data_IF_131819936260
#
_entry.id   IF_131819936260
#
_cell.length_a   1.000
_cell.length_b   1.000
_cell.length_c   1.000
_cell.angle_alpha   90.00
_cell.angle_beta   90.00
_cell.angle_gamma   90.00
#
_symmetry.space_group_name_H-M   'P 1'
#
loop_
_entity.id
_entity.type
_entity.pdbx_description
1 polymer ?
#
# COMPACT_ATOMS: atom_id res chain seq x y z
N UNK A 1 8.62 -9.99 4.29
CA UNK A 1 7.36 -9.61 4.64
C UNK A 1 6.60 -9.81 4.12
N UNK A 2 5.40 -10.92 4.69
CA UNK A 2 4.70 -11.52 4.40
C UNK A 2 3.57 -10.45 4.70
N UNK A 3 2.83 -9.34 4.04
CA UNK A 3 1.53 -8.76 4.87
C UNK A 3 0.11 -9.42 4.35
N UNK A 4 -0.15 -10.43 5.80
CA UNK A 4 -1.92 -11.17 5.37
C UNK A 4 -2.57 -10.03 5.34
N UNK A 5 -2.86 -10.26 3.66
CA UNK A 5 -3.89 -9.07 3.05
C UNK A 5 -5.39 -9.52 3.68
N UNK A 6 -5.92 -9.22 4.32
CA UNK A 6 -6.88 -9.58 5.23
C UNK A 6 -8.19 -8.23 4.66
N UNK A 7 -8.68 -7.65 3.59
CA UNK A 7 -9.87 -7.31 3.17
C UNK A 7 -10.66 -8.78 2.53
N UNK A 8 -11.04 -9.85 3.21
CA UNK A 8 -11.66 -10.85 2.68
C UNK A 8 -12.92 -10.80 2.99
N UNK A 9 -13.95 -11.42 2.37
CA UNK A 9 -15.92 -11.74 2.96
C UNK A 9 -15.28 -12.44 3.98
N UNK A 10 -14.42 -13.52 4.27
CA UNK A 10 -13.98 -14.37 4.81
C UNK A 10 -13.66 -14.04 6.52
N UNK A 11 -12.51 -13.09 6.45
CA UNK A 11 -12.10 -12.22 7.80
C UNK A 11 -13.00 -11.40 8.28
N UNK A 12 -13.74 -10.45 7.26
CA UNK A 12 -14.61 -9.38 7.87
C UNK A 12 -16.45 -10.04 8.04
N UNK A 13 -16.61 -11.15 6.93
CA UNK A 13 -17.96 -11.32 7.60
C UNK A 13 -18.16 -12.77 7.78
N UNK A 14 -17.13 -14.13 8.05
CA UNK A 14 -17.28 -15.02 8.26
C UNK A 14 -16.47 -16.01 9.38
N UNK A 15 -16.00 -15.09 9.60
CA UNK A 15 -14.49 -15.40 10.58
C UNK A 15 -15.61 -15.20 11.86
N UNK A 16 -15.88 -14.54 12.40
CA UNK A 16 -16.67 -13.90 13.85
C UNK A 16 -17.92 -14.49 13.92
N UNK A 17 -18.28 -14.89 13.09
CA UNK A 17 -19.60 -16.16 13.21
C UNK A 17 -18.76 -17.67 13.61
N UNK A 18 -17.59 -17.86 13.28
CA UNK A 18 -17.05 -19.13 13.32
C UNK A 18 -15.58 -18.62 14.19
N UNK A 19 -15.84 -17.85 14.92
CA UNK A 19 -14.74 -17.47 15.61
C UNK A 19 -14.97 -18.48 17.21
N UNK A 20 -16.21 -19.67 17.51
CA UNK A 20 -16.58 -20.58 18.36
C UNK A 20 -15.98 -21.64 18.26
N UNK A 21 -15.81 -21.98 16.73
CA UNK A 21 -15.10 -23.20 16.07
C UNK A 21 -13.48 -22.74 16.14
N UNK A 22 -13.07 -21.80 15.95
CA UNK A 22 -11.95 -21.48 15.68
C UNK A 22 -11.42 -21.50 16.94
N UNK A 23 -11.93 -21.28 18.26
CA UNK A 23 -11.82 -21.14 19.61
C UNK A 23 -11.42 -22.89 20.31
N UNK A 24 -12.27 -23.78 19.95
CA UNK A 24 -12.43 -25.54 20.40
C UNK A 24 -11.64 -25.55 19.22
N UNK A 25 -11.26 -25.39 17.98
CA UNK A 25 -9.52 -26.01 17.50
C UNK A 25 -8.26 -25.48 18.34
N UNK A 26 -8.50 -24.04 18.10
CA UNK A 26 -7.28 -23.86 18.78
C UNK A 26 -7.03 -24.55 20.50
N UNK A 27 -7.84 -25.02 21.46
CA UNK A 27 -7.61 -25.29 22.74
C UNK A 27 -7.04 -26.50 22.44
N UNK A 28 -8.05 -27.38 21.46
CA UNK A 28 -7.71 -28.97 21.68
C UNK A 28 -6.70 -29.47 20.42
N UNK A 29 -5.69 -28.58 19.87
CA UNK A 29 -5.30 -28.75 18.47
C UNK A 29 -6.11 -29.57 16.90
N UNK A 30 -5.55 -29.62 16.30
CA UNK A 30 -6.39 -29.86 14.63
C UNK A 30 -7.18 -30.73 14.61
N UNK A 31 -7.06 -32.36 15.16
CA UNK A 31 -7.52 -33.67 15.09
C UNK A 31 -8.35 -33.82 16.28
N UNK A 32 -7.99 -33.66 17.28
CA UNK A 32 -9.16 -33.65 18.40
C UNK A 32 -10.10 -32.52 18.24
N UNK A 33 -9.64 -31.10 17.77
CA UNK A 33 -10.56 -30.14 17.69
C UNK A 33 -11.90 -30.52 16.65
N UNK A 34 -11.30 -30.95 15.44
CA UNK A 34 -11.97 -31.42 14.52
C UNK A 34 -13.23 -32.35 15.06
N UNK A 35 -12.51 -33.31 15.86
CA UNK A 35 -13.57 -34.34 16.43
C UNK A 35 -14.62 -34.17 17.27
N UNK A 36 -13.91 -33.26 17.91
CA UNK A 36 -15.36 -32.36 18.78
C UNK A 36 -16.06 -31.96 18.38
N UNK A 37 -15.82 -30.46 17.18
CA UNK A 37 -16.75 -30.34 16.67
C UNK A 37 -17.60 -31.08 15.58
N UNK A 38 -17.07 -32.26 15.39
CA UNK A 38 -18.04 -33.46 14.57
C UNK A 38 -18.81 -34.13 15.34
N UNK A 39 -18.34 -34.26 17.26
CA UNK A 39 -19.17 -34.86 17.86
C UNK A 39 -20.45 -33.76 18.02
N UNK A 40 -20.17 -32.32 18.34
CA UNK A 40 -21.06 -31.57 18.68
C UNK A 40 -22.25 -31.47 17.52
N UNK A 41 -21.43 -31.50 16.29
CA UNK A 41 -22.08 -31.34 14.86
C UNK A 41 -23.65 -32.83 14.70
N UNK A 42 -23.09 -33.99 15.20
CA UNK A 42 -24.06 -35.06 15.33
C UNK A 42 -24.68 -34.86 16.51
N UNK A 43 -24.90 -34.23 17.64
CA UNK A 43 -26.21 -33.67 18.38
C UNK A 43 -27.43 -32.57 17.77
N UNK A 44 -26.49 -31.74 17.36
CA UNK A 44 -27.34 -30.39 17.09
C UNK A 44 -27.52 -30.47 15.44
N UNK A 45 -27.61 -31.52 14.98
CA UNK A 45 -27.95 -31.60 13.43
C UNK A 45 -29.01 -31.48 13.18
N UNK A 46 -29.78 -32.15 13.76
CA UNK A 46 -31.53 -32.07 13.91
C UNK A 46 -32.26 -30.59 14.14
N UNK A 47 -31.47 -29.86 14.61
CA UNK A 47 -32.02 -28.28 15.21
C UNK A 47 -32.36 -27.12 13.75
N UNK A 48 -33.47 -26.73 14.13
CA UNK A 48 -33.83 -25.65 13.24
C UNK A 48 -32.88 -24.48 12.46
N UNK A 49 -31.55 -24.94 12.22
CA UNK A 49 -30.33 -24.33 11.84
C UNK A 49 -30.21 -24.30 10.51
N UNK A 50 -29.97 -23.36 9.51
CA UNK A 50 -29.52 -23.70 8.09
C UNK A 50 -28.04 -23.66 8.23
N UNK A 51 -27.39 -22.89 8.82
CA UNK A 51 -25.62 -22.72 9.21
C UNK A 51 -25.68 -22.91 10.81
N UNK A 52 -23.80 -23.19 11.06
CA UNK A 52 -23.45 -22.79 12.15
C UNK A 52 -23.33 -21.87 12.46
N UNK A 53 -23.46 -20.52 11.72
CA UNK A 53 -22.85 -19.23 12.29
C UNK A 53 -23.75 -19.08 14.16
N UNK A 54 -22.44 -18.02 14.52
CA UNK A 54 -23.07 -17.88 15.59
C UNK A 54 -24.00 -17.16 16.55
N UNK A 55 -24.54 -16.17 15.38
CA UNK A 55 -25.71 -15.29 15.22
C UNK A 55 -27.17 -16.06 15.48
N UNK A 56 -26.87 -17.34 14.10
CA UNK A 56 -28.04 -18.51 14.15
C UNK A 56 -28.34 -18.67 15.23
N UNK A 57 -27.14 -19.34 16.11
CA UNK A 57 -27.42 -20.40 17.35
C UNK A 57 -27.81 -19.23 18.41
N UNK A 58 -27.73 -17.87 18.28
CA UNK A 58 -28.10 -16.54 19.13
C UNK A 58 -29.69 -17.05 19.28
N UNK A 59 -30.22 -17.47 17.86
CA UNK A 59 -31.32 -16.74 17.82
C UNK A 59 -32.46 -17.86 17.79
N UNK A 60 -31.78 -19.12 18.11
CA UNK A 60 -32.50 -20.23 18.14
C UNK A 60 -33.98 -20.27 18.87
N UNK A 61 -35.07 -20.87 19.37
CA UNK A 61 -35.82 -20.73 20.69
C UNK A 61 -35.56 -21.08 21.94
N UNK A 62 -35.80 -20.89 23.12
CA UNK A 62 -34.71 -20.66 24.47
C UNK A 62 -34.59 -22.00 24.43
N UNK A 63 -35.61 -23.38 24.36
CA UNK A 63 -35.41 -24.52 24.48
C UNK A 63 -34.64 -25.08 23.74
N UNK A 64 -33.98 -24.56 22.33
CA UNK A 64 -33.25 -25.37 21.67
C UNK A 64 -31.69 -24.43 22.15
N UNK A 65 -31.67 -23.18 22.62
CA UNK A 65 -30.76 -22.66 22.77
C UNK A 65 -29.69 -23.52 24.35
N UNK A 66 -30.96 -23.46 25.10
CA UNK A 66 -30.63 -24.07 26.19
C UNK A 66 -29.50 -25.71 26.09
N UNK A 67 -30.25 -26.04 24.70
CA UNK A 67 -29.83 -28.16 24.43
C UNK A 67 -28.47 -27.60 24.06
N UNK A 68 -28.11 -26.54 23.01
CA UNK A 68 -27.07 -26.42 21.86
C UNK A 68 -26.11 -25.73 23.20
N UNK A 69 -25.82 -25.02 24.26
CA UNK A 69 -25.20 -24.50 24.73
C UNK A 69 -25.23 -25.61 25.61
N UNK A 70 -25.65 -26.51 26.21
CA UNK A 70 -25.58 -27.65 27.11
C UNK A 70 -24.52 -28.25 26.43
N UNK A 71 -24.87 -28.87 25.34
CA UNK A 71 -23.76 -30.23 24.49
C UNK A 71 -22.04 -29.16 24.38
N UNK A 72 -22.43 -28.08 23.92
CA UNK A 72 -21.26 -27.41 23.80
C UNK A 72 -20.31 -27.34 24.86
N UNK A 73 -21.00 -26.63 25.91
CA UNK A 73 -20.18 -27.02 27.01
C UNK A 73 -19.99 -28.50 27.84
N UNK A 74 -20.81 -29.10 27.45
CA UNK A 74 -20.55 -30.67 27.94
C UNK A 74 -19.65 -31.32 27.25
N UNK A 75 -19.12 -30.88 26.22
CA UNK A 75 -18.12 -31.79 24.70
C UNK A 75 -16.86 -30.87 24.74
N UNK A 76 -17.13 -29.61 24.91
CA UNK A 76 -16.27 -29.10 24.64
C UNK A 76 -15.31 -28.00 25.84
N UNK A 77 -15.69 -27.90 27.10
CA UNK A 77 -15.43 -27.31 28.37
C UNK A 77 -16.28 -26.06 27.96
N UNK A 78 -16.83 -25.34 29.26
CA UNK A 78 -17.01 -23.88 29.66
C UNK A 78 -15.76 -23.42 29.39
N UNK A 79 -15.28 -22.92 29.64
CA UNK A 79 -13.90 -22.33 29.87
C UNK A 79 -13.16 -21.57 28.44
N UNK A 80 -13.65 -23.12 26.73
CA UNK A 80 -13.78 -22.82 25.42
C UNK A 80 -14.39 -21.55 24.96
N UNK A 81 -15.68 -21.35 24.91
CA UNK A 81 -16.34 -20.09 24.73
C UNK A 81 -16.44 -19.01 25.47
N UNK A 82 -15.91 -18.88 26.76
CA UNK A 82 -16.11 -18.14 27.90
C UNK A 82 -15.07 -16.76 27.04
N UNK A 83 -14.38 -16.75 26.10
CA UNK A 83 -13.65 -15.54 25.43
C UNK A 83 -14.94 -14.86 24.51
N UNK A 84 -15.84 -15.20 23.93
CA UNK A 84 -16.78 -14.36 23.26
C UNK A 84 -17.63 -13.96 24.43
N UNK A 85 -17.85 -13.89 25.61
CA UNK A 85 -19.20 -13.75 26.68
C UNK A 85 -18.07 -12.34 27.08
N UNK A 86 -17.02 -11.61 26.35
CA UNK A 86 -16.90 -10.75 26.73
C UNK A 86 -17.31 -9.11 25.40
N UNK A 87 -17.78 -10.27 24.36
CA UNK A 87 -18.34 -9.46 23.06
C UNK A 87 -19.77 -9.78 23.34
N UNK A 88 -20.21 -11.11 23.49
CA UNK A 88 -22.12 -11.10 23.82
C UNK A 88 -22.26 -11.43 25.44
N UNK A 89 -22.91 -10.07 25.69
CA UNK A 89 -23.11 -9.79 27.14
C UNK A 89 -24.11 -10.73 27.53
N UNK A 90 -24.75 -10.96 28.57
CA UNK A 90 -25.65 -11.56 29.56
C UNK A 90 -26.93 -10.39 29.24
N UNK A 91 -27.25 -8.89 29.49
CA UNK A 91 -28.21 -8.28 28.86
C UNK A 91 -29.01 -8.12 27.50
N UNK A 92 -27.76 -9.10 26.29
CA UNK A 92 -28.76 -9.08 25.34
C UNK A 92 -28.88 -10.62 24.78
N UNK A 93 -28.05 -11.61 25.72
CA UNK A 93 -27.64 -12.72 25.30
C UNK A 93 -28.06 -13.85 26.50
N UNK A 94 -28.74 -13.81 27.53
CA UNK A 94 -28.27 -14.35 29.03
C UNK A 94 -27.95 -15.88 29.06
N UNK A 95 -29.16 -17.01 27.86
CA UNK A 95 -28.30 -17.99 28.15
C UNK A 95 -27.13 -18.42 27.43
N UNK A 96 -26.44 -17.87 26.57
CA UNK A 96 -25.24 -18.38 26.32
C UNK A 96 -24.42 -17.65 27.26
N UNK A 97 -24.45 -15.98 27.88
CA UNK A 97 -23.94 -15.76 28.76
C UNK A 97 -23.57 -16.72 29.83
N UNK A 98 -24.02 -17.01 30.77
CA UNK A 98 -24.38 -17.39 31.92
C UNK A 98 -24.05 -18.51 31.73
N UNK A 99 -24.02 -19.41 30.51
CA UNK A 99 -23.42 -20.82 30.56
C UNK A 99 -22.09 -20.86 30.25
N UNK A 100 -21.76 -19.67 29.75
CA UNK A 100 -19.78 -19.53 29.72
C UNK A 100 -18.93 -18.54 29.90
N UNK A 101 -20.09 -17.54 31.36
CA UNK A 101 -19.04 -16.87 31.92
C UNK A 101 -18.46 -17.41 33.27
N UNK A 102 -17.01 -17.27 32.74
CA UNK A 102 -15.80 -18.05 33.45
C UNK A 102 -15.51 -16.67 34.74
N UNK A 103 -15.55 -16.74 36.17
CA UNK A 103 -14.72 -15.84 37.18
C UNK A 103 -13.67 -15.98 37.03
N UNK A 104 -12.88 -16.61 36.30
CA UNK A 104 -11.32 -17.16 36.57
C UNK A 104 -10.89 -15.94 35.53
N UNK A 105 -10.90 -15.79 34.54
CA UNK A 105 -10.77 -15.21 33.21
C UNK A 105 -11.25 -13.24 33.30
N UNK A 106 -9.92 -12.53 33.29
CA UNK A 106 -10.55 -10.85 33.59
C UNK A 106 -11.46 -10.63 31.61
N UNK A 107 -12.20 -9.65 31.60
CA UNK A 107 -12.56 -9.33 30.07
C UNK A 107 -11.24 -8.97 29.26
N UNK A 108 -10.36 -8.42 29.21
CA UNK A 108 -8.92 -8.26 28.71
C UNK A 108 -8.39 -9.70 28.69
N UNK A 109 -8.31 -10.09 29.49
CA UNK A 109 -8.22 -11.75 28.78
C UNK A 109 -8.72 -12.47 27.84
N UNK A 110 -9.79 -12.58 27.77
CA UNK A 110 -10.99 -12.78 27.16
C UNK A 110 -10.61 -12.42 25.67
N UNK A 111 -10.99 -10.94 25.40
CA UNK A 111 -10.43 -9.96 24.31
C UNK A 111 -9.13 -10.40 23.57
N UNK A 112 -8.10 -10.62 24.58
CA UNK A 112 -6.90 -11.09 24.00
C UNK A 112 -6.95 -11.87 23.21
N UNK A 113 -7.75 -13.24 23.94
CA UNK A 113 -8.05 -14.74 22.90
C UNK A 113 -8.49 -14.76 21.88
N UNK A 114 -9.65 -13.58 21.86
CA UNK A 114 -10.49 -13.37 20.35
C UNK A 114 -9.56 -12.87 20.02
N UNK A 115 -8.80 -11.71 19.86
CA UNK A 115 -7.57 -10.92 19.21
C UNK A 115 -6.79 -12.35 18.48
N UNK A 116 -6.57 -13.36 19.26
CA UNK A 116 -5.21 -14.48 18.61
C UNK A 116 -6.02 -15.41 17.74
N UNK A 117 -7.42 -15.41 18.20
CA UNK A 117 -7.66 -16.40 17.73
C UNK A 117 -8.18 -15.66 15.92
N UNK A 118 -8.84 -14.53 15.82
CA UNK A 118 -8.66 -13.44 14.83
C UNK A 118 -7.69 -13.17 13.74
N UNK A 119 -6.38 -12.86 14.40
CA UNK A 119 -5.15 -13.30 13.59
C UNK A 119 -5.05 -14.69 13.17
N UNK A 120 -5.06 -15.48 13.69
CA UNK A 120 -4.38 -16.77 13.04
C UNK A 120 -5.74 -17.45 12.07
N UNK A 121 -6.61 -16.98 12.19
CA UNK A 121 -8.01 -17.03 11.51
C UNK A 121 -8.08 -15.67 10.08
N UNK A 122 -7.53 -14.91 9.84
CA UNK A 122 -7.20 -13.98 9.34
C UNK A 122 -7.41 -14.19 7.77
N UNK A 123 -6.15 -14.73 7.33
CA UNK A 123 -5.69 -15.40 6.12
C UNK A 123 -6.76 -16.58 6.08
N UNK A 124 -7.30 -16.27 4.97
CA UNK A 124 -8.25 -17.07 3.98
C UNK A 124 -8.15 -18.59 3.56
N UNK A 125 -6.38 -18.51 3.04
CA UNK A 125 -5.61 -19.15 2.77
C UNK A 125 -4.98 -20.35 3.90
N UNK A 126 -5.17 -19.93 5.36
CA UNK A 126 -4.44 -20.85 6.03
C UNK A 126 -4.91 -22.33 6.34
N UNK A 127 -4.50 -22.90 7.02
CA UNK A 127 -4.42 -24.06 7.21
C UNK A 127 -5.26 -23.80 8.17
N UNK A 128 -5.79 -23.39 9.53
CA UNK A 128 -6.57 -22.69 10.25
C UNK A 128 -7.44 -22.49 10.31
N UNK A 129 -8.05 -21.40 9.05
CA UNK A 129 -9.31 -20.94 8.31
C UNK A 129 -9.74 -21.93 7.57
N UNK A 130 -9.46 -23.03 6.96
CA UNK A 130 -9.81 -24.10 6.47
C UNK A 130 -10.45 -24.98 7.30
N UNK A 131 -9.94 -25.45 8.17
CA UNK A 131 -10.35 -25.93 10.11
C UNK A 131 -11.29 -25.97 9.97
N UNK A 132 -11.82 -24.29 9.81
CA UNK A 132 -12.83 -23.72 10.34
C UNK A 132 -13.95 -24.02 9.45
N UNK A 133 -13.88 -23.73 8.06
CA UNK A 133 -14.69 -23.55 6.97
C UNK A 133 -14.61 -25.01 6.30
N UNK A 134 -14.61 -26.25 7.07
CA UNK A 134 -14.21 -27.47 6.94
C UNK A 134 -16.01 -27.91 7.74
N UNK A 135 -15.44 -27.79 9.21
CA UNK A 135 -16.13 -27.95 10.01
C UNK A 135 -17.94 -27.24 9.73
N UNK A 136 -17.52 -25.77 9.15
CA UNK A 136 -19.12 -25.35 8.69
C UNK A 136 -19.35 -25.98 7.91
N UNK A 137 -19.10 -26.45 6.85
CA UNK A 137 -19.53 -27.01 5.27
C UNK A 137 -19.73 -28.45 5.71
N UNK A 138 -19.16 -29.26 6.64
CA UNK A 138 -19.47 -30.98 7.33
C UNK A 138 -21.30 -30.75 8.21
N UNK A 139 -21.17 -29.49 8.75
CA UNK A 139 -22.77 -29.19 9.35
C UNK A 139 -23.64 -29.48 8.18
N UNK A 140 -23.33 -28.54 7.23
CA UNK A 140 -24.30 -28.51 5.97
C UNK A 140 -24.45 -29.96 5.58
N UNK A 141 -23.75 -30.57 5.30
CA UNK A 141 -23.75 -32.42 4.29
C UNK A 141 -24.65 -32.37 5.24
N UNK A 142 -24.18 -32.75 6.37
CA UNK A 142 -24.84 -33.79 7.59
C UNK A 142 -26.26 -33.37 7.89
N UNK A 143 -26.22 -32.14 8.01
CA UNK A 143 -27.72 -31.48 8.31
C UNK A 143 -28.58 -32.09 7.33
N UNK A 144 -28.04 -32.02 5.69
CA UNK A 144 -28.80 -32.16 4.80
C UNK A 144 -29.42 -31.03 3.97
N UNK A 145 -28.60 -29.87 4.26
CA UNK A 145 -28.92 -28.20 3.74
C UNK A 145 -27.94 -28.39 2.44
N UNK A 146 -26.91 -29.10 1.63
CA UNK A 146 -26.52 -28.91 0.98
C UNK A 146 -27.12 -30.32 -0.04
N UNK A 147 -27.34 -30.23 -1.09
CA UNK A 147 -27.74 -31.68 -1.96
C UNK A 147 -26.73 -31.97 -3.11
N UNK A 148 -26.01 -32.67 -3.24
CA UNK A 148 -25.08 -33.19 -4.23
C UNK A 148 -25.92 -33.97 -5.24
N UNK A 149 -25.44 -33.52 -6.45
CA UNK A 149 -25.94 -34.72 -7.49
C UNK A 149 -24.75 -35.91 -7.59
N UNK A 150 -25.19 -36.94 -7.70
CA UNK A 150 -24.55 -38.19 -8.20
C UNK A 150 -23.28 -38.05 -9.05
N UNK A 151 -22.97 -37.38 -9.97
CA UNK A 151 -21.72 -36.94 -10.40
C UNK A 151 -20.57 -36.46 -9.68
N UNK A 152 -21.00 -35.81 -8.45
CA UNK A 152 -19.80 -35.89 -7.37
C UNK A 152 -19.80 -36.53 -6.02
N UNK A 153 -19.74 -37.60 -6.44
CA UNK A 153 -19.45 -38.56 -5.52
C UNK A 153 -17.69 -38.96 -5.10
N UNK A 154 -16.92 -38.42 -6.31
CA UNK A 154 -15.83 -38.35 -5.56
C UNK A 154 -15.34 -37.34 -5.02
N UNK A 155 -15.82 -36.01 -4.94
CA UNK A 155 -15.63 -34.83 -4.39
C UNK A 155 -16.09 -34.60 -3.05
N UNK A 156 -17.28 -35.50 -2.62
CA UNK A 156 -17.63 -36.14 -1.17
C UNK A 156 -16.82 -36.33 -0.76
N UNK A 157 -16.41 -37.71 -1.57
CA UNK A 157 -15.61 -38.59 -0.79
C UNK A 157 -14.27 -38.39 -0.16
N UNK A 158 -13.87 -37.39 -1.01
CA UNK A 158 -12.55 -36.28 -0.67
C UNK A 158 -12.05 -35.41 0.28
N UNK A 159 -13.38 -35.06 0.30
CA UNK A 159 -14.04 -34.08 1.32
C UNK A 159 -13.86 -34.67 2.66
N UNK A 160 -14.74 -35.94 2.87
CA UNK A 160 -15.03 -36.37 3.99
C UNK A 160 -13.63 -37.74 4.18
N UNK A 161 -12.51 -37.63 3.34
CA UNK A 161 -11.32 -37.40 4.20
C UNK A 161 -10.43 -36.52 4.78
N UNK A 162 -10.76 -35.15 4.53
CA UNK A 162 -10.22 -34.15 5.25
C UNK A 162 -9.86 -34.23 6.45
N UNK A 163 -10.95 -34.91 7.68
CA UNK A 163 -9.83 -34.37 8.98
C UNK A 163 -8.88 -35.75 9.27
N UNK A 164 -8.99 -36.64 8.58
CA UNK A 164 -8.02 -38.12 8.88
C UNK A 164 -6.34 -37.73 8.00
N UNK A 165 -6.59 -36.57 7.21
CA UNK A 165 -5.34 -36.21 6.47
C UNK A 165 -4.57 -35.01 7.21
N UNK A 166 -3.33 -35.07 7.01
CA UNK A 166 -2.08 -34.11 7.15
C UNK A 166 -2.58 -33.11 6.07
N UNK A 167 -2.05 -31.47 7.14
CA UNK A 167 -2.05 -30.52 5.89
C UNK A 167 -1.42 -30.52 5.03
N UNK A 168 0.13 -31.41 5.32
CA UNK A 168 1.43 -31.56 4.74
C UNK A 168 0.80 -33.25 3.10
N UNK A 169 -0.21 -33.57 3.38
CA UNK A 169 -0.14 -34.19 2.26
C UNK A 169 -0.62 -33.63 0.79
N UNK A 170 -0.47 -34.51 -0.03
CA UNK A 170 -0.39 -33.92 -1.48
C UNK A 170 -1.81 -34.29 -2.10
N UNK A 171 -2.96 -34.71 -1.24
CA UNK A 171 -4.24 -34.62 -1.20
C UNK A 171 -4.94 -33.54 -1.16
N UNK A 172 -4.43 -32.67 -0.43
CA UNK A 172 -4.41 -31.72 0.81
C UNK A 172 -4.47 -30.37 -0.14
N UNK A 173 -3.72 -30.57 -1.35
CA UNK A 173 -3.80 -29.42 -2.62
C UNK A 173 -5.02 -29.22 -3.28
N UNK A 174 -5.89 -30.35 -3.40
CA UNK A 174 -6.82 -30.54 -4.31
C UNK A 174 -7.99 -30.05 -3.24
N UNK A 175 -8.40 -30.45 -2.07
CA UNK A 175 -8.99 -30.81 -0.93
C UNK A 175 -9.29 -29.66 0.30
N UNK A 176 -8.28 -28.87 -0.10
CA UNK A 176 -8.42 -27.21 0.65
C UNK A 176 -8.92 -26.47 -0.23
N UNK A 177 -8.85 -26.14 -1.45
CA UNK A 177 -9.27 -25.10 -2.12
C UNK A 177 -10.83 -25.63 -2.62
N UNK A 178 -11.28 -26.77 -2.75
CA UNK A 178 -13.02 -27.96 -2.79
C UNK A 178 -13.78 -26.92 -1.51
N UNK A 179 -13.34 -27.42 -0.18
CA UNK A 179 -13.31 -27.03 0.47
C UNK A 179 -13.93 -25.62 1.16
N UNK A 180 -12.86 -24.76 0.41
CA UNK A 180 -13.27 -22.84 0.53
C UNK A 180 -14.02 -23.00 -0.28
N UNK A 181 -14.32 -23.27 -1.73
CA UNK A 181 -15.30 -23.23 -2.58
C UNK A 181 -16.58 -23.42 -2.09
N UNK A 182 -16.95 -24.49 -1.84
CA UNK A 182 -18.29 -24.69 -1.40
C UNK A 182 -18.70 -24.34 -0.14
N UNK A 183 -17.46 -24.12 0.87
CA UNK A 183 -18.76 -23.11 2.03
C UNK A 183 -18.77 -21.89 1.72
N UNK A 184 -18.18 -20.84 0.65
CA UNK A 184 -18.37 -20.09 0.35
C UNK A 184 -19.67 -19.78 -0.20
N UNK A 185 -20.36 -20.96 -0.78
CA UNK A 185 -21.57 -20.27 -1.14
C UNK A 185 -22.74 -20.56 -0.02
N UNK A 186 -22.44 -20.98 0.81
CA UNK A 186 -23.45 -20.44 1.65
C UNK A 186 -23.25 -19.69 3.17
N UNK A 187 -22.93 -18.34 2.38
CA UNK A 187 -22.36 -16.92 3.39
C UNK A 187 -24.42 -16.95 3.59
N UNK A 188 -24.27 -16.24 5.05
CA UNK A 188 -26.05 -15.90 5.59
C UNK A 188 -26.03 -14.48 4.90
N UNK A 189 -27.27 -13.75 4.44
CA UNK A 189 -27.40 -12.59 4.23
C UNK A 189 -29.20 -12.39 4.76
N UNK A 190 -29.34 -12.98 6.41
CA UNK A 190 -29.86 -12.14 7.02
C UNK A 190 -29.46 -10.95 7.58
N UNK A 191 -30.49 -10.52 8.01
CA UNK A 191 -30.59 -8.98 8.74
C UNK A 191 -29.68 -9.16 10.17
N UNK A 192 -30.16 -10.14 10.74
CA UNK A 192 -29.70 -11.03 12.15
C UNK A 192 -27.83 -11.20 12.07
N UNK A 193 -27.88 -11.71 10.55
CA UNK A 193 -25.73 -12.12 10.39
C UNK A 193 -25.34 -10.55 10.61
N UNK A 194 -25.92 -9.39 9.81
CA UNK A 194 -25.18 -8.24 9.47
C UNK A 194 -25.72 -7.34 10.74
N UNK A 195 -26.17 -7.71 11.38
CA UNK A 195 -26.56 -6.93 13.01
C UNK A 195 -25.07 -7.60 13.56
N UNK A 196 -25.23 -9.15 14.04
CA UNK A 196 -24.03 -9.23 14.83
C UNK A 196 -22.57 -8.98 14.24
N UNK A 197 -22.21 -8.89 13.06
CA UNK A 197 -21.26 -8.77 12.31
C UNK A 197 -20.93 -7.61 12.77
N UNK A 198 -21.35 -6.30 12.66
CA UNK A 198 -21.21 -4.81 13.34
C UNK A 198 -21.16 -4.82 14.53
N UNK A 199 -21.71 -5.28 15.58
CA UNK A 199 -21.98 -5.71 16.95
C UNK A 199 -20.60 -6.15 17.46
N UNK A 200 -20.03 -7.52 16.27
CA UNK A 200 -18.71 -8.07 17.19
C UNK A 200 -17.82 -6.83 16.71
N UNK A 201 -17.90 -6.34 15.62
CA UNK A 201 -16.57 -5.68 14.94
C UNK A 201 -16.17 -4.26 15.78
N UNK A 202 -18.00 -3.63 16.13
CA UNK A 202 -17.86 -2.32 17.17
C UNK A 202 -17.12 -2.23 18.52
N UNK A 203 -17.58 -3.86 19.06
CA UNK A 203 -17.36 -4.33 20.12
C UNK A 203 -15.64 -4.87 20.68
N UNK A 204 -14.94 -5.43 19.95
CA UNK A 204 -13.55 -5.74 19.82
C UNK A 204 -12.67 -4.53 19.78
N UNK A 205 -12.78 -3.44 18.31
CA UNK A 205 -12.43 -2.41 18.18
C UNK A 205 -12.09 -1.54 19.51
N UNK A 206 -13.22 -1.21 20.15
CA UNK A 206 -13.03 -0.36 20.80
C UNK A 206 -12.66 -0.76 22.48
N UNK A 207 -12.61 -2.18 22.75
CA UNK A 207 -12.16 -2.50 24.19
C UNK A 207 -10.70 -2.97 23.60
N UNK A 208 -9.54 -2.96 22.38
CA UNK A 208 -8.44 -2.63 22.21
C UNK A 208 -7.36 -1.62 21.62
N UNK A 209 -6.22 -1.21 21.43
CA UNK A 209 -5.30 -0.31 21.22
C UNK A 209 -4.44 -0.80 20.03
N UNK A 210 -4.59 0.22 19.24
CA UNK A 210 -3.47 0.03 18.19
C UNK A 210 -2.61 -0.77 17.81
N UNK A 211 -2.03 -1.44 17.38
CA UNK A 211 -0.25 -2.03 17.25
C UNK A 211 0.65 -1.84 16.24
N UNK A 212 0.78 -0.65 16.26
CA UNK A 212 1.37 -0.01 14.93
C UNK A 212 2.72 -0.08 14.50
N UNK A 213 3.01 -0.43 13.31
CA UNK A 213 3.82 -1.35 12.43
C UNK A 213 4.74 -0.28 11.58
N UNK A 214 5.85 -0.25 11.89
CA UNK A 214 6.48 1.20 11.11
C UNK A 214 7.69 0.32 10.68
N UNK A 215 7.76 0.70 9.14
CA UNK A 215 9.14 -0.13 8.54
C UNK A 215 10.30 0.71 8.88
N UNK A 216 11.06 0.17 9.06
CA UNK A 216 12.77 1.15 8.68
C UNK A 216 13.61 1.29 8.09
N UNK A 217 13.74 2.20 7.67
CA UNK A 217 15.01 2.03 6.30
C UNK A 217 16.32 3.48 6.70
N UNK A 218 17.35 2.66 6.47
CA UNK A 218 18.26 3.86 6.63
C UNK A 218 18.66 4.60 5.62
N UNK A 219 19.27 5.18 5.81
CA UNK A 219 19.34 7.01 4.61
C UNK A 219 20.35 6.42 3.60
N UNK A 220 20.91 5.35 3.96
CA UNK A 220 22.03 4.86 2.66
C UNK A 220 22.70 6.00 2.23
N UNK A 221 23.39 6.81 2.88
CA UNK A 221 23.98 8.15 1.96
C UNK A 221 25.35 8.16 2.53
N UNK A 222 26.37 6.95 3.02
CA UNK A 222 27.11 7.55 3.24
C UNK A 222 28.03 8.39 2.95
N UNK A 223 28.39 8.47 1.21
CA UNK A 223 29.42 9.12 0.55
C UNK A 223 28.70 10.50 -0.29
N UNK A 224 27.40 10.87 0.39
CA UNK A 224 26.82 12.41 0.19
C UNK A 224 27.66 13.59 0.37
N UNK A 225 28.74 13.89 1.27
CA UNK A 225 29.34 14.82 0.83
C UNK A 225 30.50 14.53 0.15
N UNK A 226 31.23 13.52 0.14
CA UNK A 226 32.19 13.42 -0.72
C UNK A 226 31.60 13.41 -2.12
N UNK A 227 30.75 13.76 -2.63
CA UNK A 227 29.72 13.49 -3.70
C UNK A 227 29.58 14.81 -4.24
N UNK A 228 29.02 15.49 -3.78
CA UNK A 228 28.76 17.14 -3.34
C UNK A 228 30.41 18.14 -3.38
N UNK A 229 31.37 17.57 -3.03
CA UNK A 229 32.83 18.71 -3.21
C UNK A 229 33.07 18.00 -4.79
N UNK A 230 32.89 16.41 -5.41
CA UNK A 230 32.62 16.28 -6.74
C UNK A 230 31.94 17.02 -7.70
N UNK A 231 30.95 17.33 -7.49
CA UNK A 231 29.70 17.45 -8.93
C UNK A 231 30.29 18.99 -8.73
N UNK A 232 30.10 19.69 -7.37
CA UNK A 232 30.50 20.95 -7.46
C UNK A 232 32.35 21.12 -8.21
N UNK A 233 33.05 20.45 -8.48
CA UNK A 233 33.93 20.67 -9.40
C UNK A 233 34.23 20.46 -10.53
N UNK A 234 32.83 19.86 -10.76
CA UNK A 234 32.23 19.13 -11.95
C UNK A 234 31.80 20.62 -12.55
N UNK A 235 30.81 20.98 -12.17
CA UNK A 235 29.99 22.14 -12.54
C UNK A 235 30.70 23.49 -12.43
N UNK A 236 32.17 23.28 -11.86
CA UNK A 236 32.41 24.87 -11.67
C UNK A 236 33.54 24.83 -12.89
N UNK A 237 34.07 23.86 -13.10
CA UNK A 237 34.57 23.46 -14.51
C UNK A 237 33.58 23.85 -16.10
N UNK A 238 32.37 23.47 -15.42
CA UNK A 238 31.61 23.73 -17.03
C UNK A 238 30.84 25.70 -16.84
N UNK A 239 31.13 25.88 -15.75
CA UNK A 239 30.83 27.07 -15.54
C UNK A 239 32.05 28.09 -15.95
N UNK A 240 33.44 27.59 -15.69
CA UNK A 240 34.10 28.54 -16.54
C UNK A 240 34.39 28.54 -17.86
N UNK A 241 34.06 27.18 -18.22
CA UNK A 241 34.51 27.27 -19.71
C UNK A 241 33.20 27.85 -19.98
N UNK A 242 32.31 27.55 -20.09
CA UNK A 242 30.90 28.89 -20.82
C UNK A 242 31.36 30.44 -20.21
N UNK A 243 31.78 30.98 -19.10
CA UNK A 243 32.61 32.10 -19.18
C UNK A 243 33.35 32.66 -19.82
N UNK A 244 34.43 31.64 -20.24
CA UNK A 244 35.96 31.84 -20.58
C UNK A 244 35.87 31.89 -22.65
N UNK A 245 34.95 30.73 -22.67
CA UNK A 245 35.29 30.38 -23.82
C UNK A 245 33.94 30.36 -24.59
N UNK A 246 32.99 30.63 -24.17
CA UNK A 246 31.52 29.83 -24.99
C UNK A 246 30.47 31.11 -23.97
N UNK A 247 30.89 32.46 -24.06
CA UNK A 247 29.80 32.61 -23.55
C UNK A 247 28.42 33.77 -23.49
N UNK A 248 28.09 32.95 -25.41
CA UNK A 248 27.24 33.30 -26.31
C UNK A 248 26.66 32.18 -26.85
N UNK A 249 27.87 31.19 -26.12
CA UNK A 249 26.49 29.87 -26.74
C UNK A 249 25.25 29.37 -25.82
N UNK A 250 23.81 29.91 -26.71
CA UNK A 250 22.94 29.40 -26.32
C UNK A 250 22.54 28.08 -26.01
N UNK A 251 22.98 27.38 -26.24
CA UNK A 251 22.94 25.77 -26.69
C UNK A 251 23.15 25.27 -25.23
N UNK A 252 24.84 25.81 -24.92
CA UNK A 252 25.78 25.47 -23.66
C UNK A 252 24.85 25.94 -22.53
N UNK A 253 24.22 27.30 -22.39
CA UNK A 253 23.40 28.11 -21.56
C UNK A 253 22.16 27.21 -21.19
N UNK A 254 21.54 26.87 -22.26
CA UNK A 254 20.28 25.88 -22.03
C UNK A 254 20.66 24.71 -21.36
N UNK A 255 21.49 23.87 -21.78
CA UNK A 255 21.89 22.67 -21.28
C UNK A 255 22.73 22.81 -19.62
N UNK A 256 23.56 23.72 -18.72
CA UNK A 256 24.00 23.96 -18.12
C UNK A 256 22.67 24.99 -17.47
N UNK A 257 22.13 25.00 -17.24
CA UNK A 257 20.99 25.75 -16.76
C UNK A 257 19.84 25.08 -16.41
N UNK A 258 20.01 23.44 -16.97
CA UNK A 258 18.99 22.60 -16.88
C UNK A 258 19.69 21.34 -15.69
N UNK A 259 21.40 21.51 -16.21
CA UNK A 259 22.05 20.71 -15.43
C UNK A 259 22.45 21.18 -13.99
N UNK A 260 22.46 22.96 -13.78
CA UNK A 260 22.45 23.57 -12.45
C UNK A 260 21.60 23.62 -11.76
N UNK A 261 20.15 23.81 -12.63
CA UNK A 261 19.16 23.19 -11.53
C UNK A 261 18.40 22.11 -10.80
N UNK A 262 19.13 20.88 -11.49
CA UNK A 262 19.44 19.47 -10.95
C UNK A 262 20.22 19.45 -9.95
N UNK A 263 21.45 20.06 -9.95
CA UNK A 263 22.35 20.67 -9.13
C UNK A 263 21.86 21.10 -7.47
N UNK A 264 21.22 21.62 -7.54
CA UNK A 264 20.85 22.68 -6.88
C UNK A 264 19.94 21.98 -6.15
N UNK A 265 18.77 21.19 -6.34
CA UNK A 265 18.28 20.42 -6.54
C UNK A 265 18.52 18.94 -5.18
N UNK A 266 20.31 18.31 -6.25
CA UNK A 266 20.53 17.38 -5.68
C UNK A 266 21.30 17.99 -3.83
N UNK A 267 21.73 19.56 -3.83
CA UNK A 267 21.74 20.16 -2.96
C UNK A 267 20.82 20.51 -1.48
N UNK A 268 19.42 20.54 -2.15
CA UNK A 268 18.46 20.48 -1.43
C UNK A 268 18.14 19.30 -0.58
N UNK A 269 18.52 18.37 -1.71
CA UNK A 269 18.67 16.78 -0.76
C UNK A 269 19.43 16.37 0.40
N UNK A 270 20.99 16.85 -0.03
CA UNK A 270 21.72 16.50 0.87
C UNK A 270 21.85 17.20 1.90
N UNK A 271 21.79 18.97 1.97
CA UNK A 271 21.90 19.72 2.99
C UNK A 271 20.77 19.88 4.16
N UNK A 272 19.70 19.54 3.46
CA UNK A 272 18.21 19.21 4.61
C UNK A 272 18.26 17.93 5.00
N UNK A 273 18.99 16.96 4.34
CA UNK A 273 18.83 15.08 4.74
C UNK A 273 17.44 14.62 4.00
N UNK A 274 17.08 14.99 3.17
CA UNK A 274 15.55 14.70 2.52
C UNK A 274 15.61 13.70 2.18
N UNK A 275 16.75 12.48 1.91
CA UNK A 275 17.08 11.01 1.56
C UNK A 275 15.39 10.20 2.13
N UNK A 276 15.18 10.09 2.72
CA UNK A 276 13.87 9.07 2.93
C UNK A 276 12.85 9.82 3.20
N UNK A 277 12.42 11.35 2.97
CA UNK A 277 11.28 12.14 2.94
C UNK A 277 10.70 12.31 1.39
N UNK A 278 9.49 12.46 1.95
CA UNK A 278 8.52 12.96 0.36
C UNK A 278 8.81 13.66 -0.69
N UNK A 279 9.59 15.43 -0.23
CA UNK A 279 10.15 16.25 -0.65
C UNK A 279 11.76 14.90 -1.51
N UNK A 280 12.16 14.35 -1.22
CA UNK A 280 13.34 13.42 -1.56
C UNK A 280 13.02 12.97 -2.91
N UNK A 281 11.96 12.20 -3.17
CA UNK A 281 10.67 12.00 -4.26
C UNK A 281 10.78 12.98 -5.26
N UNK A 282 9.95 13.95 -5.21
CA UNK A 282 9.89 15.26 -5.92
C UNK A 282 11.75 15.76 -6.30
N UNK A 283 12.33 15.69 -5.55
CA UNK A 283 13.56 16.21 -6.02
C UNK A 283 13.98 14.87 -7.32
N UNK A 284 13.65 13.62 -6.94
CA UNK A 284 14.75 12.92 -8.24
C UNK A 284 13.84 12.92 -9.14
N UNK A 285 12.20 12.70 -9.69
CA UNK A 285 11.16 13.02 -10.39
C UNK A 285 11.85 14.35 -11.55
N UNK A 286 12.08 15.46 -10.79
CA UNK A 286 12.30 16.41 -11.34
C UNK A 286 14.03 16.35 -11.82
N UNK A 287 14.92 15.85 -11.38
CA UNK A 287 16.41 15.45 -11.78
C UNK A 287 16.24 14.19 -13.18
N UNK A 288 14.76 13.49 -13.13
CA UNK A 288 14.91 12.52 -14.30
C UNK A 288 14.08 13.56 -15.39
N UNK A 289 12.93 13.68 -15.48
CA UNK A 289 12.47 14.85 -16.09
C UNK A 289 13.54 15.66 -16.90
N UNK A 290 14.51 16.39 -16.22
CA UNK A 290 15.83 17.36 -16.83
C UNK A 290 16.15 16.45 -17.78
N UNK A 291 16.89 15.34 -17.02
CA UNK A 291 17.61 14.36 -17.75
C UNK A 291 17.02 13.88 -19.36
N UNK A 292 15.75 13.69 -19.26
CA UNK A 292 15.03 13.73 -20.34
C UNK A 292 14.86 14.68 -21.06
N UNK A 293 14.43 15.53 -20.72
CA UNK A 293 14.48 17.18 -21.52
C UNK A 293 15.67 17.51 -22.01
N UNK A 294 17.21 17.13 -21.56
CA UNK A 294 17.85 17.37 -22.02
C UNK A 294 18.39 16.87 -23.74
N UNK A 295 18.44 15.07 -23.52
CA UNK A 295 18.13 14.21 -24.12
C UNK A 295 17.55 14.87 -25.56
N UNK A 296 15.82 14.93 -25.27
CA UNK A 296 15.28 15.35 -26.43
C UNK A 296 15.25 16.93 -27.01
N UNK A 297 15.96 17.70 -26.42
CA UNK A 297 16.51 18.77 -26.96
C UNK A 297 17.41 18.44 -27.70
N UNK A 298 18.44 17.95 -27.69
CA UNK A 298 19.75 17.31 -28.29
C UNK A 298 18.99 16.37 -29.46
N UNK A 299 18.25 15.84 -29.19
CA UNK A 299 18.20 14.97 -30.60
C UNK A 299 17.35 15.50 -31.51
N UNK A 300 16.63 16.65 -30.96
CA UNK A 300 15.79 17.05 -32.01
C UNK A 300 16.53 18.35 -32.41
N UNK A 301 17.56 19.32 -32.12
CA UNK A 301 18.03 19.99 -32.48
C UNK A 301 18.06 20.71 -34.19
N UNK A 302 17.83 19.42 -34.85
CA UNK A 302 18.16 19.41 -36.05
C UNK A 302 16.47 19.81 -36.80
N UNK A 303 15.79 19.13 -36.11
CA UNK A 303 14.01 19.23 -36.58
C UNK A 303 13.57 20.48 -36.18
N UNK A 304 14.66 22.06 -35.58
CA UNK A 304 13.96 22.91 -35.31
C UNK A 304 14.94 24.21 -35.82
N UNK A 305 14.21 25.42 -36.39
CA UNK A 305 14.87 26.70 -36.51
C UNK A 305 16.09 26.72 -35.54
N UNK A 306 15.81 26.76 -34.34
CA UNK A 306 16.05 27.29 -32.92
C UNK A 306 15.48 26.66 -31.79
N UNK A 307 15.73 25.64 -31.65
CA UNK A 307 14.85 24.61 -30.44
C UNK A 307 15.46 24.72 -28.93
N UNK A 308 16.45 25.69 -28.67
CA UNK A 308 17.41 25.80 -27.72
C UNK A 308 16.11 27.66 -26.98
N UNK A 309 16.04 28.38 -28.09
CA UNK A 309 15.40 29.67 -27.63
C UNK A 309 13.51 29.56 -27.93
N UNK A 310 13.53 28.19 -28.32
CA UNK A 310 12.51 27.67 -28.22
C UNK A 310 11.76 27.35 -27.06
N UNK A 311 12.82 26.43 -26.32
CA UNK A 311 12.35 26.00 -25.19
C UNK A 311 12.74 27.34 -23.82
N UNK A 312 13.30 27.87 -24.00
CA UNK A 312 13.25 28.88 -23.10
C UNK A 312 12.49 29.98 -22.98
N UNK A 313 11.37 30.05 -24.29
CA UNK A 313 10.63 31.04 -24.06
C UNK A 313 9.33 29.88 -24.03
N UNK A 314 8.89 29.24 -23.76
CA UNK A 314 8.49 28.34 -23.70
C UNK A 314 7.65 28.26 -21.90
N UNK A 315 8.93 28.09 -21.39
CA UNK A 315 9.13 28.19 -19.96
C UNK A 315 8.86 29.39 -19.49
N UNK A 316 9.43 31.24 -20.15
CA UNK A 316 8.77 31.73 -19.77
C UNK A 316 7.53 32.58 -20.09
N UNK A 317 6.77 31.91 -20.77
CA UNK A 317 5.63 32.12 -21.07
C UNK A 317 4.71 31.23 -20.52
N UNK A 318 4.53 30.51 -19.64
CA UNK A 318 4.23 30.08 -18.19
C UNK A 318 4.17 30.98 -17.48
N UNK A 319 4.87 31.25 -16.95
CA UNK A 319 5.02 33.12 -15.57
C UNK A 319 4.45 34.53 -16.61
N UNK A 320 4.37 34.31 -17.75
CA UNK A 320 3.56 35.16 -18.08
C UNK A 320 1.84 35.08 -18.00
N UNK A 321 1.67 33.81 -18.45
CA UNK A 321 0.38 33.50 -17.81
C UNK A 321 -0.63 33.43 -16.34
N UNK A 322 0.39 33.39 -15.49
CA UNK A 322 0.36 33.33 -14.24
C UNK A 322 0.49 34.95 -13.92
N UNK A 323 1.46 35.89 -14.01
CA UNK A 323 1.34 37.24 -13.78
C UNK A 323 0.11 37.84 -14.85
N UNK A 324 -0.07 37.25 -15.88
CA UNK A 324 -1.78 38.05 -15.96
C UNK A 324 -2.71 37.70 -15.68
N UNK A 325 -2.77 36.54 -14.95
CA UNK A 325 -4.06 35.88 -14.29
C UNK A 325 -3.88 36.41 -12.79
N UNK A 326 -2.84 37.04 -12.22
CA UNK A 326 -2.91 38.02 -10.82
C UNK A 326 -3.24 39.14 -11.20
N UNK A 327 -3.32 39.91 -12.28
CA UNK A 327 -3.92 41.54 -12.55
C UNK A 327 -5.88 40.72 -11.89
N UNK A 328 -6.33 40.13 -12.28
CA UNK A 328 -7.54 39.52 -12.29
C UNK A 328 -7.91 39.07 -10.86
N UNK A 329 -7.15 38.53 -10.25
CA UNK A 329 -7.31 37.75 -9.20
C UNK A 329 -7.80 38.83 -8.05
N UNK A 330 -8.92 37.79 -7.19
CA UNK A 330 -9.93 38.55 -6.19
C UNK A 330 -9.10 38.14 -5.04
N UNK A 331 -8.05 37.73 -4.94
CA UNK A 331 -7.60 37.57 -3.39
C UNK A 331 -6.20 38.25 -3.47
N UNK A 332 -5.68 38.51 -2.36
CA UNK A 332 -4.52 38.96 -1.68
C UNK A 332 -3.03 38.32 -2.62
N UNK A 333 -2.44 39.37 -3.14
CA UNK A 333 -1.57 38.75 -4.19
C UNK A 333 -0.29 39.29 -3.30
N UNK A 334 -0.51 40.56 -2.84
CA UNK A 334 0.84 41.03 -1.84
C UNK A 334 1.47 40.02 -1.17
N UNK A 335 0.76 39.50 0.03
CA UNK A 335 1.37 38.54 0.54
C UNK A 335 1.65 37.06 0.14
N UNK A 336 1.68 36.94 -1.50
CA UNK A 336 1.78 35.60 -1.87
C UNK A 336 3.32 35.37 -1.98
N UNK A 337 3.64 33.59 -1.85
CA UNK A 337 5.20 33.31 -2.03
C UNK A 337 5.32 33.76 -3.26
N UNK A 338 4.52 33.31 -4.26
CA UNK A 338 4.49 33.66 -5.76
C UNK A 338 4.74 35.33 -6.24
N UNK A 339 5.90 35.57 -6.35
CA UNK A 339 6.72 36.75 -6.53
C UNK A 339 5.94 37.98 -7.78
N UNK A 340 4.65 38.16 -8.24
CA UNK A 340 4.12 38.28 -9.51
C UNK A 340 4.70 39.60 -10.35
N UNK A 341 5.09 40.03 -9.34
CA UNK A 341 6.38 41.68 -9.94
C UNK A 341 7.06 41.15 -10.42
N UNK A 342 8.17 40.23 -9.89
CA UNK A 342 9.08 39.48 -10.04
C UNK A 342 9.14 38.97 -11.23
N UNK A 343 8.05 38.44 -10.93
CA UNK A 343 7.56 37.44 -12.69
C UNK A 343 7.47 38.40 -13.99
N UNK A 344 7.01 39.46 -14.07
CA UNK A 344 6.81 40.29 -14.93
C UNK A 344 8.13 40.79 -15.52
N UNK A 345 9.19 40.92 -14.92
CA UNK A 345 10.51 41.56 -14.81
C UNK A 345 10.91 40.26 -15.53
N UNK A 346 11.03 39.38 -14.83
CA UNK A 346 11.65 38.19 -16.07
C UNK A 346 11.12 37.54 -17.38
N UNK A 347 9.66 38.13 -17.76
CA UNK A 347 8.91 37.77 -19.08
C UNK A 347 9.62 38.87 -19.57
N UNK A 348 9.83 39.99 -19.42
CA UNK A 348 10.01 41.46 -20.24
C UNK A 348 11.45 41.51 -20.44
N UNK A 349 12.27 40.70 -19.52
CA UNK A 349 13.89 40.55 -19.70
C UNK A 349 14.48 39.76 -21.37
N UNK A 350 13.39 38.71 -21.41
CA UNK A 350 13.48 38.19 -23.39
C UNK A 350 12.98 38.56 -24.28
N UNK A 351 11.50 39.44 -24.19
CA UNK A 351 11.35 39.88 -25.17
C UNK A 351 10.21 40.59 -24.93
N UNK A 352 9.74 41.89 -25.83
CA UNK A 352 8.39 42.62 -25.62
C UNK A 352 7.31 41.99 -25.45
N UNK A 353 6.55 42.04 -24.15
CA UNK A 353 5.57 40.87 -23.91
C UNK A 353 4.07 40.35 -24.66
N UNK A 354 4.00 41.56 -25.89
CA UNK A 354 3.68 41.58 -26.68
C UNK A 354 3.84 40.40 -28.20
N UNK A 355 4.68 39.75 -28.17
CA UNK A 355 5.53 38.51 -29.06
C UNK A 355 5.87 37.13 -28.01
N UNK A 356 5.28 37.34 -26.30
CA UNK A 356 5.66 36.31 -26.13
C UNK A 356 4.36 35.31 -26.06
N UNK A 357 4.09 34.15 -26.40
CA UNK A 357 3.27 33.39 -27.17
C UNK A 357 2.93 32.32 -25.63
N UNK A 358 1.11 32.27 -25.11
CA UNK A 358 0.94 31.65 -24.35
C UNK A 358 0.56 30.02 -24.57
N UNK A 359 1.80 28.97 -25.28
CA UNK A 359 0.59 28.43 -25.25
C UNK A 359 0.91 27.40 -24.07
N UNK A 360 -0.23 26.44 -23.69
CA UNK A 360 -0.49 25.90 -22.03
C UNK A 360 -0.28 24.55 -22.32
N UNK A 361 0.30 23.50 -23.63
CA UNK A 361 0.78 22.45 -23.91
C UNK A 361 1.96 22.12 -23.01
N UNK A 362 2.25 21.37 -23.24
CA UNK A 362 3.86 20.29 -22.48
C UNK A 362 4.47 21.09 -23.73
N UNK A 363 6.07 21.46 -23.98
CA UNK A 363 6.98 21.67 -25.09
C UNK A 363 6.62 21.18 -25.96
N UNK A 364 6.90 21.48 -26.98
CA UNK A 364 6.69 20.66 -28.39
C UNK A 364 5.45 20.21 -28.23
N UNK A 365 4.34 20.11 -27.77
CA UNK A 365 2.92 19.30 -28.00
C UNK A 365 2.83 17.76 -27.67
N UNK A 366 4.10 17.32 -27.17
CA UNK A 366 4.63 15.56 -26.65
C UNK A 366 4.58 15.83 -24.99
N UNK A 367 3.75 14.51 -24.69
CA UNK A 367 4.07 14.83 -23.00
C UNK A 367 5.10 14.02 -22.42
N UNK A 368 5.87 13.70 -21.45
CA UNK A 368 7.14 13.53 -21.03
C UNK A 368 7.13 12.33 -21.17
N UNK A 369 6.35 11.86 -21.23
CA UNK A 369 6.25 9.80 -21.30
C UNK A 369 6.67 9.99 -22.87
N UNK A 370 5.94 10.31 -23.69
CA UNK A 370 6.28 10.27 -24.89
C UNK A 370 7.72 10.54 -25.75
N UNK A 371 8.28 11.87 -24.84
CA UNK A 371 9.72 12.18 -25.34
C UNK A 371 10.35 11.03 -24.31
N UNK A 372 10.32 10.58 -23.46
CA UNK A 372 11.04 9.42 -22.39
C UNK A 372 10.66 8.64 -23.73
N UNK A 373 10.11 7.71 -24.36
CA UNK A 373 9.99 6.40 -25.26
C UNK A 373 10.71 7.13 -26.09
N UNK A 374 11.02 8.23 -26.91
CA UNK A 374 11.66 9.01 -28.02
C UNK A 374 13.46 9.25 -27.86
N UNK A 375 13.90 9.32 -26.59
CA UNK A 375 15.16 9.44 -26.68
C UNK A 375 15.66 8.03 -25.46
N UNK A 376 14.67 7.03 -25.56
CA UNK A 376 15.27 5.81 -25.28
C UNK A 376 15.14 5.50 -23.43
N UNK A 377 14.32 6.33 -22.55
CA UNK A 377 14.48 6.36 -21.52
C UNK A 377 12.78 5.67 -21.00
N UNK A 378 12.55 4.80 -21.77
CA UNK A 378 11.07 4.50 -21.07
C UNK A 378 11.46 3.96 -19.92
N UNK A 379 11.99 3.28 -19.33
CA UNK A 379 12.14 2.02 -18.51
C UNK A 379 12.48 3.78 -16.98
N UNK A 380 13.35 4.09 -17.34
CA UNK A 380 13.50 5.59 -16.60
C UNK A 380 12.50 6.03 -15.93
N UNK A 381 11.67 6.41 -17.04
CA UNK A 381 10.26 6.71 -16.82
C UNK A 381 9.19 5.83 -15.63
N UNK A 382 8.92 4.38 -16.52
CA UNK A 382 7.89 4.10 -15.96
C UNK A 382 8.15 2.97 -14.88
N UNK A 383 9.38 3.30 -14.49
CA UNK A 383 10.06 2.73 -13.11
C UNK A 383 9.99 3.97 -12.03
N UNK A 384 10.80 4.39 -12.05
CA UNK A 384 10.97 5.88 -10.99
C UNK A 384 10.12 7.17 -11.27
N UNK A 385 9.80 7.68 -12.59
CA UNK A 385 8.90 9.08 -12.70
C UNK A 385 7.73 8.55 -12.31
N UNK A 386 7.11 7.73 -12.93
CA UNK A 386 5.62 7.45 -12.78
C UNK A 386 5.22 6.57 -10.82
N UNK A 387 6.41 6.40 -10.17
CA UNK A 387 6.53 5.92 -9.15
C UNK A 387 6.33 7.43 -8.10
N UNK A 388 7.55 8.08 -8.82
CA UNK A 388 7.21 9.58 -8.02
C UNK A 388 6.30 10.85 -8.35
N UNK A 389 5.64 10.46 -9.02
CA UNK A 389 4.67 11.47 -9.61
C UNK A 389 3.57 11.13 -9.15
N UNK A 390 3.12 10.12 -8.03
CA UNK A 390 2.55 9.72 -6.97
C UNK A 390 2.54 10.46 -5.95
N UNK A 391 3.46 10.49 -5.57
CA UNK A 391 4.04 11.81 -4.48
C UNK A 391 3.23 13.03 -4.70
N UNK A 392 3.87 13.76 -6.20
CA UNK A 392 3.82 14.87 -6.49
C UNK A 392 2.13 14.89 -6.41
N UNK A 393 1.51 14.14 -6.50
CA UNK A 393 -0.42 14.13 -6.90
C UNK A 393 -0.96 13.93 -5.74
N UNK A 394 -0.51 13.12 -4.39
CA UNK A 394 -1.04 12.96 -3.53
C UNK A 394 -1.70 11.63 -3.76
N UNK A 395 -1.28 10.78 -4.52
CA UNK A 395 -2.04 10.06 -4.85
C UNK A 395 -2.04 8.38 -3.57
N UNK A 396 -3.33 7.29 -3.72
CA UNK A 396 -3.86 6.73 -2.75
C UNK A 396 -2.26 5.83 -2.13
N UNK A 397 -1.60 5.45 -2.98
CA UNK A 397 -0.44 4.47 -2.63
C UNK A 397 0.62 5.52 -2.47
N UNK A 398 0.90 6.55 -2.50
CA UNK A 398 2.14 7.80 -1.84
C UNK A 398 1.13 7.72 -0.42
N UNK A 399 0.29 8.10 -0.42
CA UNK A 399 -0.45 8.19 0.81
C UNK A 399 -0.23 7.78 1.96
N UNK A 400 -0.70 5.94 1.22
CA UNK A 400 -0.54 4.93 2.20
C UNK A 400 0.66 4.52 2.76
N UNK A 401 1.90 4.83 1.72
CA UNK A 401 3.23 4.51 1.42
C UNK A 401 3.76 5.22 3.30
N UNK A 402 3.38 6.46 2.78
CA UNK A 402 4.41 7.75 3.51
C UNK A 402 3.26 8.38 4.79
N UNK A 403 2.13 8.44 4.83
CA UNK A 403 1.10 9.29 5.68
C UNK A 403 0.28 8.18 6.16
N UNK A 404 0.49 6.93 6.35
CA UNK A 404 -0.30 6.17 6.93
C UNK A 404 0.25 4.92 7.81
N UNK A 405 0.21 4.76 8.90
CA UNK A 405 1.03 3.55 10.03
C UNK A 405 -0.38 2.74 9.96
N UNK A 406 0.41 1.21 9.41
CA UNK A 406 -0.29 -0.03 9.50
C UNK A 406 -0.63 -1.02 10.87
N UNK A 407 -1.95 -0.54 10.87
CA UNK A 407 -2.02 -1.63 12.50
C UNK A 407 -2.01 -2.99 12.39
N UNK A 408 -1.45 -3.46 13.17
CA UNK A 408 -1.48 -5.53 13.15
C UNK A 408 -2.45 -6.06 14.03
N UNK A 409 -3.44 -5.58 14.64
CA UNK A 409 -4.50 -5.62 15.57
C UNK A 409 -5.29 -6.07 14.35
N UNK A 410 -5.70 -7.53 14.97
CA UNK A 410 -6.87 -7.76 13.93
C UNK A 410 -8.04 -7.75 14.03
N UNK A 411 -8.18 -7.06 15.55
CA UNK A 411 -9.70 -6.52 16.00
C UNK A 411 -10.08 -5.59 15.55
N UNK A 412 -9.12 -4.45 14.93
CA UNK A 412 -8.85 -3.87 14.52
C UNK A 412 -9.10 -3.86 12.44
N UNK A 413 -9.22 -5.24 12.22
CA UNK A 413 -9.21 -5.41 10.94
C UNK A 413 -8.05 -4.97 10.14
N UNK A 414 -6.63 -4.94 10.66
CA UNK A 414 -5.50 -4.04 10.57
C UNK A 414 -5.75 -2.69 9.77
N UNK A 415 -6.52 -2.28 10.35
CA UNK A 415 -6.40 -0.64 9.26
C UNK A 415 -5.39 0.13 9.04
N UNK A 416 -5.72 1.15 8.57
CA UNK A 416 -4.26 1.86 8.76
C UNK A 416 -4.76 3.38 9.81
N UNK A 417 -3.54 4.07 9.93
CA UNK A 417 -4.04 4.78 11.24
C UNK A 417 -3.11 6.39 10.55
N UNK A 418 -3.99 7.30 10.49
CA UNK A 418 -2.42 8.80 10.71
C UNK A 418 -1.08 9.22 11.43
N UNK A 419 -0.47 8.70 10.17
CA UNK A 419 1.29 9.28 10.71
C UNK A 419 1.34 10.81 11.17
N UNK A 420 0.79 11.12 11.93
CA UNK A 420 1.20 12.49 12.80
C UNK A 420 2.52 12.93 13.47
N UNK A 421 2.80 12.18 13.62
CA UNK A 421 4.34 11.76 14.52
C UNK A 421 4.83 11.82 13.55
N UNK A 422 4.99 11.62 12.33
CA UNK A 422 5.81 11.41 11.26
C UNK A 422 7.54 10.40 11.59
N UNK A 423 6.42 9.16 12.17
CA UNK A 423 7.47 7.93 12.01
C UNK A 423 7.72 7.56 11.28
N UNK A 424 6.71 6.84 9.82
CA UNK A 424 7.13 6.46 9.35
C UNK A 424 7.95 7.23 8.03
N UNK A 425 9.26 6.46 7.49
CA UNK A 425 10.06 6.72 6.49
C UNK A 425 10.52 6.00 5.43
N UNK A 426 10.76 6.54 4.39
CA UNK A 426 10.43 5.78 3.14
C UNK A 426 12.05 5.21 2.89
N UNK A 427 12.07 4.45 1.52
CA UNK A 427 13.76 3.71 1.46
C UNK A 427 14.06 5.29 0.86
N UNK A 428 15.80 5.46 0.86
CA UNK A 428 16.46 6.28 0.65
C UNK A 428 16.59 6.48 -1.03
N UNK A 429 16.25 7.51 -1.45
CA UNK A 429 16.18 7.90 -3.12
C UNK A 429 17.77 8.16 -3.01
N UNK A 430 18.43 8.07 -2.45
CA UNK A 430 20.34 9.21 -2.55
C UNK A 430 20.71 8.10 -3.42
N UNK A 431 20.81 6.64 -4.01
CA UNK A 431 21.31 6.21 -5.23
C UNK A 431 20.92 6.50 -6.24
N UNK A 432 19.37 6.72 -6.30
CA UNK A 432 18.89 7.44 -7.38
C UNK A 432 18.52 8.70 -7.96
N UNK A 433 19.39 9.70 -6.84
CA UNK A 433 19.39 10.76 -7.05
C UNK A 433 20.94 10.91 -7.75
N UNK A 434 22.41 10.41 -7.10
CA UNK A 434 23.56 10.56 -7.51
C UNK A 434 23.43 10.02 -9.22
N UNK A 435 22.66 8.13 -9.32
CA UNK A 435 22.89 8.36 -10.92
C UNK A 435 21.60 8.89 -11.88
N UNK A 436 21.06 9.88 -11.65
CA UNK A 436 20.54 10.85 -12.10
C UNK A 436 21.57 11.92 -12.89
N UNK A 437 21.75 12.14 -11.28
CA UNK A 437 23.18 13.31 -11.77
C UNK A 437 24.30 12.79 -12.67
N UNK A 438 24.64 11.68 -12.08
CA UNK A 438 25.66 11.07 -13.04
C UNK A 438 25.00 11.51 -14.65
N UNK A 439 24.42 10.88 -14.66
CA UNK A 439 23.63 10.64 -16.13
C UNK A 439 23.73 12.49 -16.91
N UNK A 440 23.11 13.04 -16.46
CA UNK A 440 23.18 14.30 -16.53
C UNK A 440 24.27 14.99 -16.87
N UNK A 441 25.83 14.91 -15.75
CA UNK A 441 26.87 15.27 -16.05
C UNK A 441 27.46 14.53 -17.74
N UNK A 442 27.01 13.27 -18.34
CA UNK A 442 27.59 12.53 -19.16
C UNK A 442 26.97 12.91 -20.27
N UNK A 443 25.71 13.57 -20.30
CA UNK A 443 25.40 14.42 -21.50
C UNK A 443 25.98 15.49 -21.65
N UNK A 444 26.47 16.53 -20.60
CA UNK A 444 27.13 17.79 -20.72
C UNK A 444 28.78 16.47 -21.47
N UNK A 445 28.92 15.84 -20.59
CA UNK A 445 31.01 15.32 -21.06
C UNK A 445 30.88 14.94 -22.12
N UNK A 446 29.17 13.95 -22.91
CA UNK A 446 29.35 13.62 -24.66
C UNK A 446 29.11 14.91 -25.42
N UNK A 447 28.66 16.22 -25.16
CA UNK A 447 28.68 17.29 -25.99
C UNK A 447 29.79 18.22 -26.08
N UNK A 448 30.31 18.52 -24.75
CA UNK A 448 31.53 19.44 -24.04
C UNK A 448 32.61 19.20 -23.93
N UNK A 449 33.34 17.71 -23.83
CA UNK A 449 33.98 16.94 -23.10
C UNK A 449 34.52 17.63 -21.48
N UNK A 450 34.95 16.59 -21.09
CA UNK A 450 35.63 16.36 -19.62
C UNK A 450 36.86 16.12 -19.47
N UNK A 451 37.70 16.57 -18.86
CA UNK A 451 39.17 16.02 -18.55
C UNK A 451 39.13 14.75 -17.69
N UNK A 452 39.83 14.06 -17.75
CA UNK A 452 40.29 12.87 -17.28
C UNK A 452 40.24 13.22 -15.39
N UNK A 453 40.84 14.16 -15.18
CA UNK A 453 41.02 14.70 -13.14
C UNK A 453 38.98 14.53 -12.95
N UNK A 454 38.37 15.06 -13.81
CA UNK A 454 36.53 15.32 -13.14
C UNK A 454 36.10 13.91 -13.66
N UNK A 455 36.92 12.51 -13.06
CA UNK A 455 36.05 11.17 -14.25
C UNK A 455 34.80 11.19 -12.97
N UNK A 456 33.55 10.71 -13.79
CA UNK A 456 32.35 10.68 -13.73
C UNK A 456 31.97 9.19 -12.92
N UNK A 457 31.55 8.84 -11.80
CA UNK A 457 31.66 7.65 -11.57
C UNK A 457 30.50 6.56 -12.31
N UNK A 458 31.38 5.12 -12.88
CA UNK A 458 30.54 4.01 -13.33
C UNK A 458 29.56 3.65 -12.40
N UNK A 459 28.06 3.86 -12.41
CA UNK A 459 27.42 3.16 -11.57
C UNK A 459 26.60 2.01 -12.42
N UNK A 460 27.14 1.20 -11.86
CA UNK A 460 26.92 -1.13 -12.39
C UNK A 460 25.28 -0.91 -13.03
N UNK A 461 24.51 -0.19 -12.40
CA UNK A 461 23.35 -0.09 -13.06
C UNK A 461 22.70 0.85 -13.88
N UNK A 462 23.95 1.12 -14.69
CA UNK A 462 24.28 1.67 -16.16
C UNK A 462 24.12 0.19 -17.20
N UNK A 463 23.79 -1.23 -16.70
CA UNK A 463 23.48 -2.54 -17.69
C UNK A 463 22.49 -3.32 -17.26
N UNK A 464 21.35 -2.35 -16.41
CA UNK A 464 20.30 -2.93 -16.75
C UNK A 464 19.54 -2.49 -18.05
N UNK A 465 19.29 -3.79 -18.74
CA UNK A 465 18.57 -3.19 -20.02
C UNK A 465 19.62 -2.48 -21.33
#
# INVERSE_FOLDING_TARGET
MGFTMTQTPWFQRRLPEYLWIGLILDKYGRSDGLQICGRIIQQIKNLNLQTLCFSELLELKQEDQVEVWATIADIAGVETLSPITAIVCYSEHPLFASRFSCIGESPEERIKKVGEILKKGADHQSYFSTDIRFVALYFMMVSGKIKFFDGMKSEIEQILKYPYLSHDEDEMKMIRPAIRSSEMMSEPKTEEHNKFIRSFWESVSIMTDCELYILHFEPEAEDADAYEEKIKDIMGYYSDMFKSAYPLDNKMLVLLGIATYSYKRLLELINCNLYNEISGRSIVRVMVENYIMMKYLLKHETDHDDIWTEYQYYGIGQYKLIAKRADDATFDTESSHVPYKYLDVLVSEFRDDKYVDMDTKYFDKHNIREKAIDVGEKDLFGLFYDYDSAFEHGLWGAVRESSLIKCDAAEHQFHCVPDITNEQKLKSVWKDAKTTMNKILRVLKEVYGLPEKYAIDEDLLCRIY
#
